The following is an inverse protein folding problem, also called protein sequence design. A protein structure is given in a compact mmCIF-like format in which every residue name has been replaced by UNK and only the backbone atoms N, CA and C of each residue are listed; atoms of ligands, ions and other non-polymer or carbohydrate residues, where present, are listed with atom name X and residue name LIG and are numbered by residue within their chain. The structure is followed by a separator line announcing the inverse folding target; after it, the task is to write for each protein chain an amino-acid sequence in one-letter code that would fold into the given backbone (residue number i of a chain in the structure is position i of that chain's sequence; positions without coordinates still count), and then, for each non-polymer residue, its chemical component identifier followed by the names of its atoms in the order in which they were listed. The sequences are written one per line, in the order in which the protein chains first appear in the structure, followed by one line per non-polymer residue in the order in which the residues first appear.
data_IF_054076680527
#
_entry.id   IF_054076680527
#
_cell.length_a   1.000
_cell.length_b   1.000
_cell.length_c   1.000
_cell.angle_alpha   90.00
_cell.angle_beta   90.00
_cell.angle_gamma   90.00
#
_symmetry.space_group_name_H-M   'P 1'
#
loop_
_entity.id
_entity.type
_entity.pdbx_description
1 polymer ?
#
# COMPACT_ATOMS: atom_id res chain seq x y z
N UNK A 1 -6.96 -14.99 69.58
CA UNK A 1 -6.69 -13.77 68.75
C UNK A 1 -5.84 -13.83 68.15
N UNK A 2 -6.04 -13.48 66.70
CA UNK A 2 -4.70 -13.31 65.20
C UNK A 2 -3.99 -13.84 65.23
N UNK A 3 -3.73 -14.54 64.23
CA UNK A 3 -3.19 -14.82 62.80
C UNK A 3 -2.11 -14.21 62.31
N UNK A 4 -0.94 -14.80 62.08
CA UNK A 4 -0.24 -13.99 61.11
C UNK A 4 0.06 -15.12 60.09
N UNK A 5 -0.21 -15.21 59.00
CA UNK A 5 0.04 -15.73 57.36
C UNK A 5 1.16 -15.23 56.96
N UNK A 6 2.30 -15.86 56.74
CA UNK A 6 3.34 -15.72 55.38
C UNK A 6 3.21 -16.25 54.24
N UNK A 7 2.85 -15.05 53.36
CA UNK A 7 2.38 -15.51 52.49
C UNK A 7 3.65 -15.53 51.34
N UNK A 8 3.84 -16.62 50.19
CA UNK A 8 4.86 -16.78 49.63
C UNK A 8 4.64 -16.00 48.66
N UNK A 9 5.38 -14.84 48.02
CA UNK A 9 5.79 -14.09 47.13
C UNK A 9 6.36 -14.71 46.00
N UNK A 10 5.60 -15.63 45.09
CA UNK A 10 6.74 -15.88 43.68
C UNK A 10 5.95 -14.62 42.43
N UNK A 11 7.42 -14.35 42.54
CA UNK A 11 7.76 -13.63 41.42
C UNK A 11 8.25 -14.03 39.91
N UNK A 12 6.41 -13.83 39.44
CA UNK A 12 6.33 -14.45 37.77
C UNK A 12 7.54 -13.02 37.11
N UNK A 13 8.28 -13.56 36.58
CA UNK A 13 8.90 -13.04 35.72
C UNK A 13 8.44 -13.49 34.04
N UNK A 14 7.38 -12.14 33.29
CA UNK A 14 6.75 -12.54 32.50
C UNK A 14 7.92 -12.44 31.29
N UNK A 15 8.08 -13.57 30.28
CA UNK A 15 9.30 -13.53 29.59
C UNK A 15 8.08 -13.27 28.30
N UNK A 16 8.61 -12.12 27.91
CA UNK A 16 8.32 -11.13 26.45
C UNK A 16 8.69 -12.00 25.55
N UNK A 17 7.24 -12.80 24.99
CA UNK A 17 8.07 -13.48 23.66
C UNK A 17 7.94 -12.51 22.39
N UNK A 18 9.43 -12.18 22.21
CA UNK A 18 9.33 -11.30 21.23
C UNK A 18 9.18 -11.78 19.81
N UNK A 19 7.86 -11.77 19.26
CA UNK A 19 7.53 -12.35 17.77
C UNK A 19 8.36 -12.06 17.34
N UNK A 20 9.19 -13.15 16.43
CA UNK A 20 9.54 -12.62 15.29
C UNK A 20 9.14 -11.92 14.22
N UNK A 21 9.95 -10.97 13.74
CA UNK A 21 9.96 -9.55 12.96
C UNK A 21 9.27 -10.39 12.21
N UNK A 22 7.75 -10.34 11.25
CA UNK A 22 7.87 -10.47 9.73
C UNK A 22 8.90 -9.96 8.88
N UNK A 23 9.32 -10.67 7.80
CA UNK A 23 10.15 -9.96 7.07
C UNK A 23 9.31 -8.83 5.74
N UNK A 24 10.27 -7.72 6.04
CA UNK A 24 9.57 -6.58 5.45
C UNK A 24 9.27 -6.93 4.05
N UNK A 25 8.10 -7.07 3.56
CA UNK A 25 7.34 -7.16 2.83
C UNK A 25 8.18 -6.07 1.41
N UNK A 26 8.60 -6.79 0.38
CA UNK A 26 9.31 -6.11 -0.69
C UNK A 26 8.54 -4.78 -1.52
N UNK A 27 9.28 -3.78 -1.74
CA UNK A 27 8.59 -2.48 -2.00
C UNK A 27 7.22 -2.49 -3.31
N UNK A 28 7.89 -3.73 -4.20
CA UNK A 28 6.80 -4.11 -5.34
C UNK A 28 7.08 -5.45 -5.71
N UNK A 29 5.96 -5.78 -6.17
CA UNK A 29 5.74 -7.94 -5.90
C UNK A 29 4.77 -8.21 -6.76
N UNK A 30 4.47 -9.30 -6.96
CA UNK A 30 3.29 -10.32 -7.75
C UNK A 30 3.16 -11.47 -6.42
N UNK A 31 1.43 -11.75 -6.59
CA UNK A 31 1.06 -12.84 -5.91
C UNK A 31 -0.08 -13.39 -6.81
N UNK A 32 -1.39 -13.80 -6.12
CA UNK A 32 -2.73 -14.31 -6.48
C UNK A 32 -3.73 -13.79 -5.09
N UNK A 33 -4.46 -13.28 -5.90
CA UNK A 33 -5.16 -12.70 -4.68
C UNK A 33 -7.05 -13.15 -5.67
N UNK A 34 -7.47 -13.98 -5.15
CA UNK A 34 -9.32 -14.27 -4.79
C UNK A 34 -9.18 -14.57 -6.63
N UNK A 35 -8.98 -15.64 -6.67
CA UNK A 35 -8.77 -16.40 -8.74
C UNK A 35 -8.49 -15.42 -9.46
N UNK A 36 -7.46 -14.64 -8.95
CA UNK A 36 -6.65 -13.74 -10.56
C UNK A 36 -5.11 -13.31 -9.48
N UNK A 37 -4.53 -13.16 -10.45
CA UNK A 37 -3.00 -12.53 -10.16
C UNK A 37 -3.24 -10.82 -9.66
N UNK A 38 -2.15 -10.66 -8.75
CA UNK A 38 -2.16 -9.42 -8.05
C UNK A 38 -0.59 -8.69 -8.22
N UNK A 39 -0.29 -7.83 -8.76
CA UNK A 39 1.00 -6.72 -8.60
C UNK A 39 0.66 -5.60 -8.05
N UNK A 40 1.56 -4.99 -6.75
CA UNK A 40 1.66 -3.99 -6.78
C UNK A 40 3.04 -3.87 -6.41
N UNK A 41 2.74 -2.21 -6.06
CA UNK A 41 3.97 -1.45 -5.50
C UNK A 41 3.38 -0.37 -4.58
N UNK A 42 4.46 -0.29 -3.57
CA UNK A 42 4.24 0.10 -2.02
C UNK A 42 5.24 1.43 -2.02
N UNK A 43 4.95 2.72 -1.21
CA UNK A 43 6.59 3.40 -0.88
C UNK A 43 5.25 4.10 0.72
N UNK A 44 6.59 4.40 1.60
CA UNK A 44 6.33 5.08 2.55
C UNK A 44 7.09 6.51 3.37
N UNK A 45 6.53 7.47 3.85
CA UNK A 45 7.14 8.07 3.81
C UNK A 45 6.13 9.27 5.04
N UNK A 46 6.70 10.79 5.50
CA UNK A 46 5.62 10.94 6.42
C UNK A 46 4.55 11.78 6.58
N UNK A 47 3.95 11.13 5.05
CA UNK A 47 2.39 11.26 4.99
C UNK A 47 1.45 9.52 5.20
N UNK A 48 2.27 8.78 4.93
CA UNK A 48 2.06 7.35 5.26
C UNK A 48 2.20 6.27 4.02
N UNK A 49 2.08 5.22 4.27
CA UNK A 49 2.42 4.13 2.67
C UNK A 49 0.71 4.16 1.80
N UNK A 50 1.73 4.60 0.70
CA UNK A 50 0.65 4.55 -0.60
C UNK A 50 1.54 3.91 -1.20
N UNK A 51 0.12 3.04 -1.95
CA UNK A 51 -0.01 1.53 -2.91
C UNK A 51 -0.63 1.82 -4.14
N UNK A 52 -0.38 1.56 -4.99
CA UNK A 52 -0.79 0.66 -5.97
C UNK A 52 -1.09 -0.67 -5.94
N UNK A 53 -1.83 -0.83 -6.59
CA UNK A 53 -2.17 -2.58 -7.11
C UNK A 53 -3.20 -2.73 -8.39
N UNK A 54 -2.44 -4.20 -8.68
CA UNK A 54 -3.49 -3.98 -10.49
C UNK A 54 -3.89 -5.65 -9.66
N UNK A 55 -5.01 -5.80 -9.90
CA UNK A 55 -6.09 -6.99 -10.10
C UNK A 55 -6.68 -7.48 -11.56
N UNK A 56 -6.25 -8.51 -11.86
CA UNK A 56 -6.27 -9.53 -13.49
C UNK A 56 -6.77 -10.84 -13.23
N UNK A 57 -7.79 -11.15 -13.81
CA UNK A 57 -8.39 -12.88 -13.80
C UNK A 57 -9.61 -12.99 -13.23
N UNK A 58 -10.20 -12.09 -12.85
CA UNK A 58 -11.36 -12.33 -11.83
C UNK A 58 -12.51 -11.48 -12.18
N UNK A 59 -13.33 -11.11 -11.58
CA UNK A 59 -14.80 -10.19 -11.07
C UNK A 59 -14.15 -8.81 -10.99
N UNK A 60 -12.80 -8.99 -10.33
CA UNK A 60 -12.52 -7.25 -9.94
C UNK A 60 -11.04 -7.08 -10.92
N UNK A 61 -11.50 -7.44 -11.77
CA UNK A 61 -10.04 -6.85 -12.95
C UNK A 61 -9.88 -5.17 -13.02
N UNK A 62 -8.56 -4.65 -12.76
CA UNK A 62 -8.08 -3.33 -12.88
C UNK A 62 -7.16 -3.00 -12.20
N UNK A 63 -6.98 -1.17 -11.74
CA UNK A 63 -5.87 -0.58 -10.76
C UNK A 63 -6.22 0.36 -10.14
N UNK A 64 -5.82 0.41 -8.60
CA UNK A 64 -6.64 1.23 -7.25
C UNK A 64 -5.16 1.65 -7.17
N UNK A 65 -5.05 2.49 -6.33
CA UNK A 65 -4.01 3.16 -5.62
C UNK A 65 -4.56 3.77 -3.79
N UNK A 66 -4.22 3.38 -3.22
CA UNK A 66 -4.45 4.32 -1.87
C UNK A 66 -3.35 4.89 -0.87
N UNK A 67 -3.73 6.24 -0.07
CA UNK A 67 -2.92 6.14 0.68
C UNK A 67 -3.46 6.19 2.17
N UNK A 68 -2.34 5.16 2.79
CA UNK A 68 -3.10 5.09 4.49
C UNK A 68 -1.96 5.41 5.76
N UNK A 69 -2.04 6.21 6.43
CA UNK A 69 -1.45 6.44 7.79
C UNK A 69 -2.12 5.80 8.79
N UNK A 70 -1.18 5.03 9.61
CA UNK A 70 -1.77 4.29 10.68
C UNK A 70 -2.78 3.32 10.46
N UNK A 71 -2.80 2.78 9.16
CA UNK A 71 -4.02 1.57 8.70
C UNK A 71 -5.53 2.74 8.74
N UNK A 72 -5.12 3.62 8.43
CA UNK A 72 -6.41 5.08 7.96
C UNK A 72 -6.28 5.45 6.78
N UNK A 73 -7.22 5.62 5.91
CA UNK A 73 -7.17 6.52 4.86
C UNK A 73 -6.60 8.05 5.31
N UNK A 74 -5.34 8.52 4.51
CA UNK A 74 -5.30 9.88 4.46
C UNK A 74 -5.57 10.80 3.73
N UNK A 75 -5.93 12.00 4.02
CA UNK A 75 -6.90 12.91 3.15
C UNK A 75 -5.89 14.10 2.52
N UNK A 76 -5.20 12.96 1.76
CA UNK A 76 -4.23 13.31 0.46
C UNK A 76 -4.81 13.04 -0.80
N UNK A 77 -4.50 14.23 -1.81
CA UNK A 77 -5.01 13.71 -3.35
C UNK A 77 -4.33 12.42 -3.73
N UNK A 78 -4.42 11.27 -4.18
CA UNK A 78 -3.79 10.29 -4.88
C UNK A 78 -4.57 10.23 -6.50
N UNK A 79 -3.26 9.69 -7.19
CA UNK A 79 -3.37 9.30 -8.86
C UNK A 79 -2.75 8.37 -8.93
N UNK A 80 -3.29 7.71 -10.17
CA UNK A 80 -2.75 6.65 -10.82
C UNK A 80 -2.30 7.30 -11.90
N UNK A 81 -0.58 6.67 -12.17
CA UNK A 81 -0.33 7.17 -13.42
C UNK A 81 0.22 6.34 -14.03
N UNK A 82 0.40 6.33 -15.67
CA UNK A 82 -0.25 4.99 -16.69
C UNK A 82 0.73 5.68 -17.62
N UNK A 83 1.68 4.13 -18.42
CA UNK A 83 2.92 4.25 -19.55
C UNK A 83 2.87 3.17 -20.00
N UNK A 84 3.35 3.52 -21.51
CA UNK A 84 3.52 2.18 -22.34
C UNK A 84 5.07 1.61 -21.51
N UNK A 85 5.55 2.00 -20.43
CA UNK A 85 7.33 1.54 -20.48
C UNK A 85 7.55 1.96 -19.11
N UNK A 86 8.68 1.67 -18.25
CA UNK A 86 8.35 1.67 -16.52
C UNK A 86 9.30 3.00 -16.16
N UNK A 87 8.84 4.08 -17.12
CA UNK A 87 10.17 5.15 -16.87
C UNK A 87 9.48 6.19 -17.66
N UNK A 88 8.51 6.58 -17.90
CA UNK A 88 8.06 8.17 -19.43
C UNK A 88 9.28 9.03 -18.75
N UNK A 89 9.44 9.97 -20.20
CA UNK A 89 10.21 11.19 -19.63
C UNK A 89 9.22 11.95 -19.32
N UNK A 90 9.78 12.73 -18.35
CA UNK A 90 8.72 14.04 -17.90
C UNK A 90 7.92 14.34 -19.01
N UNK A 91 6.60 14.48 -18.33
CA UNK A 91 5.68 15.23 -19.52
C UNK A 91 5.05 13.97 -20.73
N UNK A 92 5.54 13.44 -20.24
CA UNK A 92 4.71 11.43 -21.04
C UNK A 92 3.83 11.43 -20.42
N UNK A 93 3.19 11.42 -19.14
CA UNK A 93 1.87 11.19 -17.88
C UNK A 93 0.61 11.02 -18.75
N UNK A 94 0.52 9.81 -19.31
CA UNK A 94 -1.11 9.72 -19.58
C UNK A 94 -2.10 8.86 -19.15
N UNK A 95 -3.01 9.57 -18.71
CA UNK A 95 -4.54 8.99 -18.66
C UNK A 95 -4.63 8.65 -17.60
N UNK A 96 -5.72 9.52 -16.29
CA UNK A 96 -6.80 8.97 -15.24
C UNK A 96 -6.04 9.51 -14.09
N UNK A 97 -6.53 10.72 -13.99
CA UNK A 97 -6.08 11.04 -12.49
C UNK A 97 -7.53 11.17 -11.85
N UNK A 98 -7.70 10.63 -10.85
CA UNK A 98 -8.97 10.88 -9.90
C UNK A 98 -8.17 11.93 -9.09
N UNK A 99 -9.02 13.32 -9.17
CA UNK A 99 -8.48 13.77 -7.95
C UNK A 99 -9.62 14.23 -6.90
N UNK A 100 -9.04 13.61 -6.15
CA UNK A 100 -10.21 13.90 -4.89
C UNK A 100 -9.01 12.87 -3.41
N UNK A 101 -9.83 13.55 -2.36
CA UNK A 101 -8.83 13.12 -1.42
C UNK A 101 -8.79 11.55 -0.80
N UNK A 102 -8.35 10.84 -1.05
CA UNK A 102 -8.95 9.75 -0.78
C UNK A 102 -8.59 8.15 -1.98
N UNK A 103 -8.67 7.02 -1.87
CA UNK A 103 -8.13 5.85 -2.59
C UNK A 103 -9.14 6.23 -3.94
N UNK A 104 -7.81 5.92 -5.18
CA UNK A 104 -8.41 6.50 -6.38
C UNK A 104 -8.65 5.05 -6.80
N UNK A 105 -10.37 5.28 -7.48
CA UNK A 105 -11.46 4.55 -7.78
C UNK A 105 -10.39 3.39 -8.99
N UNK A 106 -10.88 2.25 -8.73
CA UNK A 106 -10.46 1.11 -9.60
C UNK A 106 -11.07 1.26 -11.37
N UNK A 107 -9.64 1.70 -12.15
CA UNK A 107 -9.90 1.95 -13.43
C UNK A 107 -9.74 0.40 -14.36
N UNK A 108 -10.87 0.14 -14.83
CA UNK A 108 -11.07 -0.70 -15.59
C UNK A 108 -11.06 -0.94 -17.27
N UNK A 109 -10.49 -1.68 -17.97
CA UNK A 109 -10.15 -1.75 -19.61
C UNK A 109 -8.49 -1.33 -19.83
N UNK A 110 -7.94 -2.04 -18.32
CA UNK A 110 -6.44 -1.84 -18.27
C UNK A 110 -5.54 -3.01 -19.85
N UNK A 111 -4.93 -2.28 -20.68
CA UNK A 111 -4.20 -3.84 -21.16
C UNK A 111 -3.13 -3.91 -20.72
N UNK A 112 -3.12 -5.39 -20.82
CA UNK A 112 -1.45 -6.19 -20.75
C UNK A 112 -0.30 -5.72 -21.25
N UNK A 113 0.84 -5.27 -20.39
CA UNK A 113 1.68 -4.48 -20.55
C UNK A 113 1.93 -2.80 -20.49
N UNK A 114 0.92 -2.61 -19.83
CA UNK A 114 1.02 -1.30 -19.49
C UNK A 114 1.76 -1.02 -18.42
N UNK A 115 2.63 0.32 -18.31
CA UNK A 115 3.12 0.20 -16.38
C UNK A 115 2.28 1.54 -16.09
N UNK A 116 2.19 1.09 -14.25
CA UNK A 116 1.20 1.94 -13.94
C UNK A 116 2.30 2.28 -12.60
N UNK A 117 1.82 3.22 -11.64
CA UNK A 117 2.22 4.01 -10.42
C UNK A 117 1.09 4.57 -9.48
N UNK A 118 1.13 4.35 -8.18
CA UNK A 118 0.21 5.39 -7.78
C UNK A 118 1.20 6.51 -7.39
N UNK A 119 0.29 7.68 -7.21
CA UNK A 119 1.57 8.76 -6.49
C UNK A 119 0.04 9.42 -5.70
N UNK A 120 1.08 10.60 -4.52
CA UNK A 120 -0.41 11.41 -4.04
C UNK A 120 0.63 12.69 -3.95
N UNK A 121 -0.14 13.51 -3.79
CA UNK A 121 -0.21 15.31 -3.42
C UNK A 121 -0.45 16.25 -2.01
N UNK A 122 -0.07 16.88 -1.94
CA UNK A 122 -0.78 17.57 -0.83
C UNK A 122 -0.90 18.87 -1.72
N UNK A 123 -1.72 20.07 -0.98
CA UNK A 123 -1.71 20.95 -1.10
C UNK A 123 -0.90 22.25 -1.53
N UNK A 124 0.47 22.08 -1.14
CA UNK A 124 1.98 22.52 -1.65
C UNK A 124 2.24 22.13 -2.57
N UNK A 125 1.51 21.01 -3.67
CA UNK A 125 1.84 20.01 -4.92
C UNK A 125 3.72 19.60 -4.96
N UNK A 126 3.75 18.68 -3.53
CA UNK A 126 4.42 18.18 -3.38
C UNK A 126 3.92 16.47 -3.77
N UNK A 127 5.11 15.82 -4.38
CA UNK A 127 4.73 14.40 -4.58
C UNK A 127 5.25 13.68 -4.04
N UNK A 128 4.88 12.40 -3.36
CA UNK A 128 5.41 11.04 -3.48
C UNK A 128 5.00 9.87 -4.46
N UNK A 129 5.51 9.05 -5.39
CA UNK A 129 5.15 8.33 -5.93
C UNK A 129 5.36 6.78 -5.07
N UNK A 130 4.70 5.57 -5.67
CA UNK A 130 5.64 4.16 -5.89
C UNK A 130 6.21 4.26 -7.34
N UNK A 131 7.28 3.01 -6.97
CA UNK A 131 8.16 2.59 -7.97
C UNK A 131 6.69 1.98 -9.02
N UNK A 132 7.64 2.36 -10.47
CA UNK A 132 6.78 1.49 -11.51
C UNK A 132 6.73 0.28 -11.82
N UNK A 133 5.64 -0.21 -11.58
CA UNK A 133 4.94 -1.56 -11.93
C UNK A 133 4.09 -1.78 -13.59
N UNK A 134 3.99 -3.22 -13.37
CA UNK A 134 3.61 -3.82 -14.97
C UNK A 134 2.40 -4.56 -14.70
N UNK A 135 0.87 -3.63 -15.36
CA UNK A 135 -0.16 -4.71 -14.99
C UNK A 135 0.40 -5.87 -16.49
N UNK A 136 0.40 -6.80 -15.62
CA UNK A 136 0.20 -8.23 -16.33
C UNK A 136 -0.98 -9.08 -16.71
#
# INVERSE_FOLDING_TARGET
MLRTMATLATLLTAAALTAPSAPAEAPCGHGTLSGGQLTWCKVTNGWGQLEAFAQWGGSDDGVAVQLLRNGQQNNMTVYLDQADHPNPAPGQWAGWVARGKGFANKTSGLRAGLWFRGCATDDNQHFMCTGWTNYR
#
